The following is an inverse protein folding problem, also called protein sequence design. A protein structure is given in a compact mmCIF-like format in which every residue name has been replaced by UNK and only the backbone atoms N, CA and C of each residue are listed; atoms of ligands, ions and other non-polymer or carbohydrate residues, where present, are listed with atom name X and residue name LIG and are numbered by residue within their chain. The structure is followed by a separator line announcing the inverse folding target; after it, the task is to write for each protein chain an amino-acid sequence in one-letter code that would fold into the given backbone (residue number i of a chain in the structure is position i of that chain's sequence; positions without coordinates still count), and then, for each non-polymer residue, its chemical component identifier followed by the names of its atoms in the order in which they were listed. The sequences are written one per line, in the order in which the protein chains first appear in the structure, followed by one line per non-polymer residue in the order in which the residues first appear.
data_IF_375061047142
#
_entry.id   IF_375061047142
#
_cell.length_a   1.000
_cell.length_b   1.000
_cell.length_c   1.000
_cell.angle_alpha   90.00
_cell.angle_beta   90.00
_cell.angle_gamma   90.00
#
_symmetry.space_group_name_H-M   'P 1'
#
loop_
_entity.id
_entity.type
_entity.pdbx_description
1 polymer ?
#
# COMPACT_ATOMS: atom_id res chain seq x y z
N UNK A 1 10.98 -5.71 -18.33
CA UNK A 1 9.72 -5.58 -17.91
C UNK A 1 9.27 -4.24 -17.37
N UNK A 2 8.38 -3.47 -17.70
CA UNK A 2 7.97 -2.31 -16.71
C UNK A 2 7.69 -2.92 -14.92
N UNK A 3 8.16 -1.69 -14.20
CA UNK A 3 8.11 -1.46 -12.80
C UNK A 3 6.65 -0.74 -12.32
N UNK A 4 6.03 -1.60 -11.40
CA UNK A 4 4.72 -0.84 -11.23
C UNK A 4 4.68 -0.55 -9.41
N UNK A 5 4.61 0.73 -9.01
CA UNK A 5 4.23 1.38 -7.57
C UNK A 5 2.29 0.81 -7.51
N UNK A 6 2.52 0.03 -6.34
CA UNK A 6 1.21 0.03 -5.43
C UNK A 6 1.17 0.37 -4.61
N UNK A 7 0.44 1.54 -4.40
CA UNK A 7 -0.12 1.98 -3.27
C UNK A 7 -1.23 1.57 -2.42
N UNK A 8 -1.00 1.29 -0.63
CA UNK A 8 -2.36 0.43 -0.41
C UNK A 8 -2.79 1.91 0.11
N UNK A 9 -4.27 2.41 0.23
CA UNK A 9 -4.86 3.75 1.19
C UNK A 9 -6.10 2.60 1.55
N UNK A 10 -5.77 3.57 3.32
CA UNK A 10 -7.07 3.25 3.94
C UNK A 10 -7.13 4.27 5.04
N UNK A 11 -8.26 4.36 5.39
CA UNK A 11 -8.64 4.87 6.68
C UNK A 11 -8.09 4.81 7.85
N UNK A 12 -7.62 5.75 7.94
CA UNK A 12 -6.70 5.13 9.49
C UNK A 12 -7.31 5.31 10.73
N UNK A 13 -7.20 4.22 11.52
CA UNK A 13 -8.12 3.72 12.46
C UNK A 13 -9.28 3.11 12.29
N UNK A 14 -9.86 2.69 11.33
CA UNK A 14 -10.64 2.21 10.81
C UNK A 14 -10.93 0.36 11.21
N UNK A 15 -9.38 0.31 11.34
CA UNK A 15 -8.97 -1.35 11.70
C UNK A 15 -8.11 -1.53 12.32
N UNK A 16 -7.82 -2.48 13.44
CA UNK A 16 -5.98 -2.93 13.63
C UNK A 16 -5.76 -4.47 13.22
N UNK A 17 -4.64 -4.47 12.92
CA UNK A 17 -4.16 -5.65 12.05
C UNK A 17 -4.19 -6.59 13.32
N UNK A 18 -4.10 -6.38 14.45
CA UNK A 18 -4.54 -7.67 15.97
C UNK A 18 -5.79 -8.04 15.79
N UNK A 19 -6.70 -7.63 15.28
CA UNK A 19 -8.42 -7.59 15.29
C UNK A 19 -8.27 -8.75 13.95
N UNK A 20 -7.44 -8.93 13.10
CA UNK A 20 -7.44 -9.15 11.78
C UNK A 20 -7.96 -11.28 12.46
N UNK A 21 -8.68 -11.95 11.38
CA UNK A 21 -9.20 -13.57 11.68
C UNK A 21 -7.93 -14.11 12.05
N UNK A 22 -7.83 -15.48 12.35
CA UNK A 22 -6.53 -16.09 12.84
C UNK A 22 -6.16 -16.79 11.60
N UNK A 23 -6.68 -16.83 10.30
CA UNK A 23 -6.24 -17.63 9.07
C UNK A 23 -5.47 -15.60 8.17
N UNK A 24 -5.52 -14.90 8.93
CA UNK A 24 -4.88 -14.03 8.45
C UNK A 24 -3.98 -13.89 7.87
N UNK A 25 -2.75 -13.94 8.59
CA UNK A 25 -1.28 -14.47 8.95
C UNK A 25 -0.98 -15.30 7.70
N UNK A 26 -1.38 -16.52 7.91
CA UNK A 26 -1.35 -17.87 6.86
C UNK A 26 -1.89 -16.95 5.82
N UNK A 27 -2.84 -16.42 5.17
CA UNK A 27 -2.95 -16.32 4.01
C UNK A 27 -2.18 -15.15 3.23
N UNK A 28 -1.46 -14.12 3.79
CA UNK A 28 -0.78 -12.81 3.82
C UNK A 28 0.58 -14.12 3.04
N UNK A 29 1.15 -14.82 4.52
CA UNK A 29 2.22 -15.26 3.91
C UNK A 29 2.65 -16.12 3.12
N UNK A 30 1.36 -16.78 2.72
CA UNK A 30 1.22 -17.53 1.52
C UNK A 30 1.63 -16.86 -0.08
N UNK A 31 0.67 -15.70 0.16
CA UNK A 31 0.84 -14.70 -1.06
C UNK A 31 2.28 -14.34 -1.30
N UNK A 32 3.05 -13.70 -0.13
CA UNK A 32 4.26 -13.38 -0.42
C UNK A 32 5.20 -14.14 -0.79
N UNK A 33 5.20 -15.32 -0.31
CA UNK A 33 5.85 -17.06 -0.90
C UNK A 33 5.84 -17.21 -2.16
N UNK A 34 4.29 -16.91 -2.65
CA UNK A 34 4.28 -17.06 -3.83
C UNK A 34 4.73 -16.01 -5.26
N UNK A 35 4.63 -14.82 -4.81
CA UNK A 35 4.88 -13.79 -5.53
C UNK A 35 6.57 -13.24 -5.34
N UNK A 36 6.74 -13.78 -4.54
CA UNK A 36 8.60 -13.78 -4.29
C UNK A 36 9.05 -15.17 -5.21
N UNK A 37 8.38 -16.43 -5.01
CA UNK A 37 9.13 -17.13 -6.05
C UNK A 37 8.89 -16.64 -7.31
N UNK A 38 7.89 -16.35 -7.88
CA UNK A 38 7.14 -15.06 -9.05
C UNK A 38 8.58 -14.49 -9.54
N UNK A 39 9.37 -14.09 -8.45
CA UNK A 39 10.55 -12.73 -9.38
C UNK A 39 9.40 -11.76 -9.13
N UNK A 40 8.58 -11.54 -8.71
CA UNK A 40 7.61 -10.13 -9.42
C UNK A 40 7.85 -9.39 -7.83
N UNK A 41 7.81 -9.50 -6.77
CA UNK A 41 7.88 -8.36 -5.77
C UNK A 41 9.44 -7.87 -5.26
N UNK A 42 9.57 -6.70 -5.75
CA UNK A 42 11.44 -5.99 -6.00
C UNK A 42 11.16 -5.18 -4.14
N UNK A 43 10.38 -4.71 -4.03
CA UNK A 43 10.36 -3.78 -2.57
C UNK A 43 8.66 -3.88 -2.33
N UNK A 44 8.32 -3.85 -0.98
CA UNK A 44 7.77 -3.68 0.07
C UNK A 44 7.81 -3.19 1.42
N UNK A 45 6.61 -2.34 1.68
CA UNK A 45 7.17 -1.93 3.35
C UNK A 45 5.35 -1.67 3.51
N UNK A 46 5.17 -1.18 5.12
CA UNK A 46 4.38 -0.78 5.84
C UNK A 46 4.88 0.75 6.29
N UNK A 47 3.76 1.05 6.41
CA UNK A 47 4.41 2.52 7.13
C UNK A 47 3.96 3.28 8.12
N UNK A 48 4.63 3.57 9.11
CA UNK A 48 4.19 4.29 10.60
C UNK A 48 2.95 5.16 10.11
N UNK A 49 2.27 5.35 11.32
CA UNK A 49 0.67 5.98 11.53
C UNK A 49 1.26 7.85 10.79
N UNK A 50 0.35 8.34 10.47
CA UNK A 50 0.62 9.81 9.87
C UNK A 50 0.96 10.59 11.78
N UNK A 51 0.72 10.19 12.47
CA UNK A 51 0.40 11.11 13.94
C UNK A 51 2.54 11.31 13.70
N UNK A 52 2.65 9.98 12.96
CA UNK A 52 4.37 10.23 13.06
C UNK A 52 5.32 11.02 11.54
N UNK A 53 4.57 11.85 11.06
CA UNK A 53 4.52 11.85 9.38
C UNK A 53 4.67 13.64 9.93
N UNK A 54 5.35 13.94 8.68
CA UNK A 54 5.51 15.77 8.40
C UNK A 54 4.97 15.94 6.69
N UNK A 55 4.23 17.12 6.57
CA UNK A 55 4.16 17.12 5.06
C UNK A 55 4.81 18.66 5.20
N UNK A 56 5.45 18.75 3.88
CA UNK A 56 6.13 20.01 3.67
C UNK A 56 5.60 20.36 2.65
N UNK A 57 5.09 21.75 2.39
CA UNK A 57 4.19 22.33 1.58
C UNK A 57 5.18 23.40 0.60
N UNK A 58 5.32 23.54 -1.02
CA UNK A 58 5.80 24.72 -1.03
C UNK A 58 4.60 24.92 -1.70
N UNK A 59 4.54 26.13 -1.88
CA UNK A 59 3.13 26.91 -2.51
C UNK A 59 3.43 28.56 -2.50
N UNK A 60 3.53 29.27 -3.19
CA UNK A 60 3.21 30.91 -3.16
C UNK A 60 4.45 31.35 -3.00
N UNK A 61 5.77 30.20 -3.22
CA UNK A 61 7.00 30.83 -3.24
C UNK A 61 7.92 30.55 -1.49
N UNK A 62 6.47 29.61 -1.23
CA UNK A 62 6.98 29.70 0.54
C UNK A 62 6.90 28.04 0.89
N UNK A 63 7.41 27.77 2.32
CA UNK A 63 7.39 26.67 2.63
C UNK A 63 6.51 27.17 3.71
N UNK A 64 6.40 25.61 3.77
CA UNK A 64 5.31 25.28 5.54
C UNK A 64 5.51 23.35 5.63
N UNK A 65 4.94 23.61 6.98
CA UNK A 65 5.44 22.42 7.41
C UNK A 65 4.19 21.74 7.98
N UNK A 66 3.38 21.18 8.37
CA UNK A 66 2.53 20.24 8.70
C UNK A 66 2.56 18.73 9.41
N UNK A 67 2.60 18.90 10.99
CA UNK A 67 2.54 17.69 11.50
C UNK A 67 1.41 16.61 11.64
N UNK A 68 1.46 15.54 11.15
CA UNK A 68 0.46 14.53 11.48
C UNK A 68 -0.08 14.09 12.46
N UNK A 69 -1.34 13.77 13.12
CA UNK A 69 -2.27 13.05 12.58
C UNK A 69 -2.42 14.05 11.41
N UNK A 70 -3.11 13.43 9.70
CA UNK A 70 -3.86 14.37 8.68
C UNK A 70 -5.17 13.94 9.02
N UNK A 71 -6.00 13.93 9.98
CA UNK A 71 -7.46 13.78 10.65
C UNK A 71 -8.11 14.58 9.22
N UNK A 72 -7.74 15.17 8.16
CA UNK A 72 -9.08 15.74 7.61
C UNK A 72 -8.93 14.90 6.41
N UNK A 73 -8.13 14.09 5.94
CA UNK A 73 -7.55 13.12 5.09
C UNK A 73 -8.77 12.05 5.12
N UNK A 74 -9.50 11.53 4.30
CA UNK A 74 -9.91 10.55 4.52
C UNK A 74 -9.28 8.95 4.09
N UNK A 75 -8.64 8.68 3.69
CA UNK A 75 -7.32 7.64 2.99
C UNK A 75 -6.12 8.61 3.20
N UNK A 76 -5.15 7.53 3.48
CA UNK A 76 -3.52 7.76 3.41
C UNK A 76 -3.19 6.70 2.85
N UNK A 77 -1.95 6.85 3.28
CA UNK A 77 -1.06 5.92 2.31
C UNK A 77 -0.31 5.12 3.61
N UNK A 78 -1.08 3.69 3.53
CA UNK A 78 -0.16 3.20 4.65
C UNK A 78 0.71 1.61 4.32
N UNK A 79 1.14 1.84 2.92
CA UNK A 79 1.56 1.31 2.78
C UNK A 79 1.99 0.69 1.05
N UNK A 80 3.34 0.39 0.89
CA UNK A 80 3.56 0.47 -0.75
C UNK A 80 4.60 -1.17 -1.32
N UNK A 81 3.97 -1.29 -2.62
CA UNK A 81 5.00 -2.03 -3.21
C UNK A 81 5.70 -2.14 -4.59
N UNK A 82 6.75 -2.32 -4.94
CA UNK A 82 7.29 -2.41 -6.74
C UNK A 82 7.38 -3.90 -6.76
N UNK A 83 6.42 -3.78 -8.28
CA UNK A 83 6.32 -5.19 -8.84
C UNK A 83 7.17 -4.73 -9.97
N UNK A 84 7.57 -6.05 -10.49
CA UNK A 84 7.85 -6.33 -11.98
C UNK A 84 7.45 -6.84 -12.72
N UNK A 85 6.52 -6.54 -13.73
CA UNK A 85 5.39 -7.37 -14.03
C UNK A 85 5.45 -7.12 -15.69
N UNK A 86 4.74 -8.19 -16.59
CA UNK A 86 4.67 -8.16 -17.99
C UNK A 86 4.08 -7.13 -18.44
N UNK A 87 2.74 -6.44 -18.07
CA UNK A 87 2.08 -5.57 -17.70
C UNK A 87 0.96 -4.94 -17.20
N UNK A 88 0.42 -3.84 -17.07
CA UNK A 88 -0.66 -3.58 -15.95
C UNK A 88 -1.57 -4.75 -15.71
N UNK A 89 -1.92 -5.75 -16.30
CA UNK A 89 -3.05 -6.88 -16.51
C UNK A 89 -2.57 -7.55 -15.32
N UNK A 90 -1.40 -7.58 -15.49
CA UNK A 90 -0.57 -8.23 -14.11
C UNK A 90 -0.23 -8.39 -12.75
N UNK A 91 0.15 -6.93 -12.62
CA UNK A 91 0.38 -6.10 -11.34
C UNK A 91 -1.61 -6.09 -10.79
N UNK A 92 -2.13 -5.32 -11.88
CA UNK A 92 -3.45 -5.64 -11.08
C UNK A 92 -4.00 -6.73 -10.08
N UNK A 93 -4.01 -8.09 -10.73
CA UNK A 93 -4.17 -9.48 -10.67
C UNK A 93 -3.16 -9.76 -9.02
N UNK A 94 -2.03 -9.00 -8.78
CA UNK A 94 -1.31 -9.18 -7.40
C UNK A 94 -1.97 -8.46 -6.55
N UNK A 95 -2.28 -7.33 -6.96
CA UNK A 95 -3.02 -6.42 -6.13
C UNK A 95 -4.06 -6.73 -5.68
N UNK A 96 -5.32 -7.44 -6.77
CA UNK A 96 -6.38 -8.01 -6.26
C UNK A 96 -6.25 -9.12 -5.46
N UNK A 97 -5.56 -10.26 -5.53
CA UNK A 97 -5.26 -11.10 -4.43
C UNK A 97 -4.61 -10.79 -3.09
N UNK A 98 -4.00 -8.87 -2.95
CA UNK A 98 -3.44 -8.73 -1.86
C UNK A 98 -4.83 -8.49 -1.15
N UNK A 99 -5.75 -7.64 -1.99
CA UNK A 99 -6.72 -7.06 -1.42
C UNK A 99 -7.68 -8.46 -0.93
N UNK A 100 -7.60 -9.63 -1.71
CA UNK A 100 -8.38 -11.23 -1.02
C UNK A 100 -7.87 -11.84 0.31
N UNK A 101 -6.80 -11.45 0.39
CA UNK A 101 -6.38 -12.18 1.91
C UNK A 101 -6.82 -11.78 3.17
N UNK A 102 -7.45 -10.03 2.81
CA UNK A 102 -7.82 -9.45 4.05
C UNK A 102 -9.22 -9.94 4.60
N UNK A 103 -9.44 -9.63 5.75
CA UNK A 103 -11.22 -9.79 6.20
C UNK A 103 -12.30 -8.85 5.45
N UNK A 104 -12.92 -9.57 5.15
CA UNK A 104 -14.36 -9.44 4.37
C UNK A 104 -14.77 -7.75 5.11
N UNK A 105 -14.67 -7.32 6.30
CA UNK A 105 -15.47 -6.29 6.71
C UNK A 105 -13.85 -4.63 6.87
N UNK A 106 -12.91 -5.42 6.69
CA UNK A 106 -11.98 -4.13 6.31
C UNK A 106 -12.42 -3.27 5.16
N UNK A 107 -11.92 -2.31 5.27
CA UNK A 107 -12.03 -1.43 3.67
C UNK A 107 -10.73 -1.21 3.10
N UNK A 108 -9.80 -1.78 2.49
CA UNK A 108 -8.65 -1.58 1.99
C UNK A 108 -8.38 -1.20 0.42
N UNK A 109 -8.48 -0.28 -0.04
CA UNK A 109 -8.00 -0.02 -1.52
C UNK A 109 -6.62 -0.19 -2.12
N UNK A 110 -5.98 -0.68 -3.43
CA UNK A 110 -4.80 -0.47 -3.90
C UNK A 110 -4.72 0.32 -4.97
N UNK A 111 -3.71 1.24 -5.06
CA UNK A 111 -3.99 2.04 -6.57
C UNK A 111 -2.67 1.32 -7.32
N UNK A 112 -2.48 0.93 -8.32
CA UNK A 112 -1.58 0.38 -8.92
C UNK A 112 -1.29 1.49 -10.18
N UNK A 113 0.10 1.80 -10.06
CA UNK A 113 0.59 2.93 -11.36
C UNK A 113 1.96 2.69 -11.72
N UNK A 114 2.02 2.81 -13.09
CA UNK A 114 3.48 2.58 -13.66
C UNK A 114 4.26 3.18 -13.16
N UNK A 115 5.47 2.58 -13.09
CA UNK A 115 6.70 3.56 -12.65
C UNK A 115 7.16 4.28 -13.80
N UNK A 116 7.22 5.50 -14.23
CA UNK A 116 7.72 6.35 -15.83
C UNK A 116 9.15 5.72 -15.39
N UNK A 117 9.57 5.24 -16.43
CA UNK A 117 11.39 5.25 -16.03
C UNK A 117 11.84 6.17 -17.17
N UNK A 118 13.37 6.95 -16.36
CA UNK A 118 13.46 7.85 -16.95
C UNK A 118 14.85 8.16 -17.35
#
# INVERSE_FOLDING_TARGET
MPRFLTLVRIQEGSFRLEDADAGFEERMGALFEEITKAGVMLETAGLKPTSESTRITWSGGKLTYTDGPFTETKEVVGGYSITQCRDKAEAMEWGKRFLEVHPAEWDVTVEVREIEEM
#
